data_IF_953307167325
#
_entry.id   IF_953307167325
#
_cell.length_a   1.000
_cell.length_b   1.000
_cell.length_c   1.000
_cell.angle_alpha   90.00
_cell.angle_beta   90.00
_cell.angle_gamma   90.00
#
_symmetry.space_group_name_H-M   'P 1'
#
loop_
_entity.id
_entity.type
_entity.pdbx_description
1 polymer ?
#
# COMPACT_ATOMS: atom_id res chain seq x y z
N UNK A 1 3.47 -27.26 1.15
CA UNK A 1 2.64 -28.12 2.29
C UNK A 1 2.07 -29.05 1.16
N UNK A 2 1.03 -30.38 1.90
CA UNK A 2 0.16 -30.94 1.34
C UNK A 2 -1.22 -30.60 1.86
N UNK A 3 -1.54 -30.44 2.60
CA UNK A 3 -2.45 -29.14 3.42
C UNK A 3 -2.35 -27.97 3.62
N UNK A 4 -3.52 -27.43 3.40
CA UNK A 4 -3.73 -25.79 4.07
C UNK A 4 -4.05 -24.82 3.39
N UNK A 5 -4.50 -23.26 3.52
CA UNK A 5 -4.78 -22.52 2.75
C UNK A 5 -4.07 -21.50 3.06
N UNK A 6 -3.36 -21.09 1.91
CA UNK A 6 -2.53 -19.74 1.84
C UNK A 6 -3.54 -18.90 1.31
N UNK A 7 -3.42 -17.30 2.30
CA UNK A 7 -3.86 -16.25 2.27
C UNK A 7 -3.23 -14.90 2.05
N UNK A 8 -2.52 -14.43 0.87
CA UNK A 8 -2.05 -13.26 1.20
C UNK A 8 -2.37 -12.18 0.13
N UNK A 9 -2.46 -10.57 0.93
CA UNK A 9 -2.38 -9.39 0.10
C UNK A 9 -1.27 -9.16 -0.81
N UNK A 10 -1.49 -8.93 -2.08
CA UNK A 10 -0.17 -8.49 -3.14
C UNK A 10 0.19 -7.28 -2.78
N UNK A 11 -0.35 -6.44 -1.85
CA UNK A 11 0.41 -4.91 -1.48
C UNK A 11 1.59 -5.33 -1.24
N UNK A 12 3.27 -4.30 -1.27
CA UNK A 12 3.65 -4.71 -1.28
C UNK A 12 4.42 -4.10 -0.19
N UNK A 13 4.85 -4.54 1.01
CA UNK A 13 5.34 -4.21 2.04
C UNK A 13 6.98 -4.64 2.28
N UNK A 14 8.23 -3.42 2.38
CA UNK A 14 9.50 -3.73 2.72
C UNK A 14 9.71 -3.62 4.12
N UNK A 15 10.37 -4.78 4.86
CA UNK A 15 10.55 -4.20 5.75
C UNK A 15 12.01 -3.03 6.17
N UNK A 16 12.38 -1.79 7.16
CA UNK A 16 12.88 -1.24 7.15
C UNK A 16 14.45 -1.77 6.78
N UNK A 17 15.00 -3.11 7.59
CA UNK A 17 15.77 -3.76 7.23
C UNK A 17 16.56 -4.25 5.99
N UNK A 18 15.01 -4.18 4.87
CA UNK A 18 15.67 -5.04 4.15
C UNK A 18 16.32 -3.63 2.76
N UNK A 19 16.49 -2.29 3.35
CA UNK A 19 17.18 -1.06 2.62
C UNK A 19 18.16 -0.66 3.19
N UNK A 20 18.65 -1.65 3.87
CA UNK A 20 20.10 -1.28 4.69
C UNK A 20 20.82 -0.26 3.58
N UNK A 21 21.24 -0.54 2.62
CA UNK A 21 21.27 0.41 1.53
C UNK A 21 20.61 1.39 1.08
N UNK A 22 20.67 2.70 1.26
CA UNK A 22 19.73 3.68 0.80
C UNK A 22 20.24 4.39 -0.16
N UNK A 23 21.32 3.27 -1.16
CA UNK A 23 21.01 3.90 -2.89
C UNK A 23 20.46 4.14 -3.93
N UNK A 24 19.47 4.95 -4.42
CA UNK A 24 18.51 5.09 -5.47
C UNK A 24 18.38 3.58 -6.04
N UNK A 25 19.76 3.16 -6.79
CA UNK A 25 19.41 2.00 -7.86
C UNK A 25 19.82 0.59 -7.34
N UNK A 26 20.00 0.56 -5.83
CA UNK A 26 20.21 -0.79 -5.15
C UNK A 26 18.65 -1.65 -5.24
N UNK A 27 18.21 -2.64 -5.08
CA UNK A 27 17.03 -3.23 -5.00
C UNK A 27 16.69 -3.76 -3.42
N UNK A 28 15.57 -4.00 -2.77
CA UNK A 28 15.77 -3.71 -1.39
C UNK A 28 16.15 -5.28 -1.20
N UNK A 29 17.00 -5.85 -0.25
CA UNK A 29 17.42 -7.11 0.09
C UNK A 29 16.13 -8.18 1.51
N UNK A 30 14.93 -8.24 0.47
CA UNK A 30 13.64 -9.08 0.35
C UNK A 30 12.88 -9.88 -0.30
N UNK A 31 11.99 -11.15 -0.10
CA UNK A 31 12.46 -12.36 -0.97
C UNK A 31 11.50 -11.57 -2.32
N UNK A 32 12.00 -12.23 -3.68
CA UNK A 32 11.46 -11.90 -4.46
C UNK A 32 10.65 -12.62 -5.47
N UNK A 33 10.25 -13.91 -4.54
CA UNK A 33 9.20 -14.52 -4.97
C UNK A 33 7.88 -13.73 -5.27
N UNK A 34 7.07 -14.18 -6.49
CA UNK A 34 5.80 -13.75 -6.47
C UNK A 34 5.03 -14.41 -5.93
N UNK A 35 3.85 -13.88 -5.47
CA UNK A 35 2.26 -14.65 -5.34
C UNK A 35 2.32 -16.04 -6.16
N UNK A 36 2.27 -15.67 -7.74
CA UNK A 36 1.97 -16.88 -8.71
C UNK A 36 2.79 -17.98 -8.25
N UNK A 37 4.16 -17.44 -8.03
CA UNK A 37 5.35 -19.02 -7.42
C UNK A 37 4.63 -19.30 -6.48
N UNK A 38 4.54 -18.55 -5.41
CA UNK A 38 3.57 -19.03 -4.08
C UNK A 38 2.50 -19.79 -4.04
N UNK A 39 1.67 -19.19 -4.76
CA UNK A 39 0.94 -20.09 -5.21
C UNK A 39 0.47 -21.33 -5.69
N UNK A 40 1.67 -21.51 -6.63
CA UNK A 40 2.22 -23.41 -7.13
C UNK A 40 2.59 -24.07 -6.44
N UNK A 41 3.11 -23.39 -5.08
CA UNK A 41 4.24 -24.67 -4.18
C UNK A 41 2.56 -24.81 -2.81
N UNK A 42 1.64 -24.27 -3.02
CA UNK A 42 0.79 -24.78 -2.08
C UNK A 42 -0.24 -25.53 -2.67
N UNK A 43 -1.30 -26.24 -1.89
CA UNK A 43 -2.11 -26.62 -2.10
C UNK A 43 -3.36 -26.19 -2.43
N UNK A 44 -3.82 -25.29 -1.64
CA UNK A 44 -4.75 -24.05 -1.76
C UNK A 44 -4.44 -22.63 -1.38
N UNK A 45 -4.97 -21.78 -2.44
CA UNK A 45 -3.94 -20.36 -2.59
C UNK A 45 -4.87 -19.66 -3.00
N UNK A 46 -4.80 -18.51 -2.04
CA UNK A 46 -5.59 -17.15 -2.69
C UNK A 46 -4.53 -15.70 -2.78
N UNK A 47 -4.67 -15.18 -3.47
CA UNK A 47 -3.35 -13.81 -3.61
C UNK A 47 -4.27 -13.16 -3.98
N UNK A 48 -4.33 -11.73 -3.77
CA UNK A 48 -5.34 -10.51 -4.05
C UNK A 48 -5.08 -9.70 -4.00
N UNK A 49 -5.20 -8.13 -5.07
CA UNK A 49 -4.85 -6.95 -4.12
C UNK A 49 -5.96 -6.31 -3.06
N UNK A 50 -5.83 -6.82 -1.84
CA UNK A 50 -6.71 -6.56 -0.81
C UNK A 50 -6.96 -5.15 -0.65
N UNK A 51 -5.81 -4.56 -0.46
CA UNK A 51 -5.81 -2.86 -0.08
C UNK A 51 -6.34 -2.05 -1.14
N UNK A 52 -6.11 -2.51 -2.58
CA UNK A 52 -6.80 -2.32 -3.54
C UNK A 52 -8.38 -1.89 -3.41
N UNK A 53 -8.76 -3.39 -3.65
CA UNK A 53 -9.85 -3.60 -2.92
C UNK A 53 -11.03 -2.76 -1.75
N UNK A 54 -10.18 -2.67 -0.62
CA UNK A 54 -10.77 -1.69 0.46
C UNK A 54 -10.60 -0.79 0.63
N UNK A 55 -9.39 -0.03 -0.77
CA UNK A 55 -9.69 1.28 -1.16
C UNK A 55 -10.50 2.03 -1.84
N UNK A 56 -11.11 0.94 -2.75
CA UNK A 56 -12.44 1.29 -4.03
C UNK A 56 -13.96 1.20 -3.03
N UNK A 57 -13.41 0.32 -1.28
CA UNK A 57 -14.87 0.48 -0.41
C UNK A 57 -14.80 1.58 0.07
N UNK A 58 -13.85 2.51 0.23
CA UNK A 58 -13.16 3.88 1.02
C UNK A 58 -12.10 3.78 2.00
N UNK A 59 -11.79 2.60 2.53
CA UNK A 59 -10.82 2.72 3.42
C UNK A 59 -9.55 1.61 3.25
N UNK A 60 -8.39 2.11 2.65
CA UNK A 60 -7.35 1.02 2.24
C UNK A 60 -7.49 0.38 3.89
N UNK A 61 -7.42 0.72 5.36
CA UNK A 61 -7.13 0.23 6.20
C UNK A 61 -8.02 -1.28 6.54
N UNK A 62 -8.81 -1.39 5.75
CA UNK A 62 -10.08 -2.31 6.14
C UNK A 62 -9.61 -3.59 4.95
N UNK A 63 -8.20 -3.69 4.19
CA UNK A 63 -7.60 -4.72 3.93
C UNK A 63 -7.75 -6.07 4.57
N UNK A 64 -7.08 -5.99 5.68
CA UNK A 64 -7.04 -7.22 6.60
C UNK A 64 -8.64 -8.14 6.67
N UNK A 65 -9.32 -7.25 6.86
CA UNK A 65 -10.79 -7.10 7.03
C UNK A 65 -11.17 -8.21 5.56
N UNK A 66 -10.92 -7.77 4.53
CA UNK A 66 -10.72 -8.68 3.05
C UNK A 66 -10.55 -9.43 3.40
N UNK A 67 -8.88 -9.99 3.97
CA UNK A 67 -8.50 -11.22 4.02
C UNK A 67 -9.08 -11.75 4.62
N UNK A 68 -9.95 -11.40 5.90
CA UNK A 68 -10.86 -12.21 6.93
C UNK A 68 -11.95 -12.80 6.09
N UNK A 69 -12.49 -12.10 5.38
CA UNK A 69 -13.63 -12.54 4.62
C UNK A 69 -13.51 -13.90 3.87
N UNK A 70 -11.96 -14.10 2.58
CA UNK A 70 -11.46 -14.92 2.55
C UNK A 70 -11.29 -16.56 3.38
N UNK A 71 -10.61 -16.27 4.37
CA UNK A 71 -10.46 -16.56 5.55
C UNK A 71 -11.61 -17.47 6.23
N UNK A 72 -12.55 -16.58 6.32
CA UNK A 72 -13.89 -17.26 6.77
C UNK A 72 -14.26 -18.36 5.40
N UNK A 73 -14.04 -18.64 4.49
CA UNK A 73 -14.48 -19.89 3.84
C UNK A 73 -13.86 -20.77 3.87
N UNK A 74 -12.70 -20.62 4.49
CA UNK A 74 -12.09 -21.94 4.89
C UNK A 74 -12.51 -22.50 6.38
N UNK A 75 -13.55 -21.82 6.53
CA UNK A 75 -13.86 -22.55 8.05
C UNK A 75 -15.13 -22.64 8.00
N UNK A 76 -16.09 -23.73 8.71
CA UNK A 76 -17.35 -24.36 9.21
C UNK A 76 -18.02 -22.98 9.92
N UNK A 77 -17.65 -21.74 10.46
CA UNK A 77 -18.40 -20.72 10.72
C UNK A 77 -19.00 -19.77 10.10
N UNK A 78 -20.35 -19.72 10.80
CA UNK A 78 -21.27 -18.64 10.07
C UNK A 78 -21.30 -17.82 9.76
N UNK A 79 -21.39 -16.79 8.84
CA UNK A 79 -21.50 -15.53 8.85
C UNK A 79 -21.56 -14.38 9.39
N UNK A 80 -22.55 -14.94 10.38
CA UNK A 80 -23.34 -13.48 11.39
C UNK A 80 -22.10 -13.58 12.17
N UNK A 81 -21.53 -14.86 12.69
CA UNK A 81 -20.63 -15.18 13.29
C UNK A 81 -18.97 -14.09 13.39
N UNK A 82 -18.90 -14.08 12.57
CA UNK A 82 -17.77 -13.33 11.87
C UNK A 82 -17.82 -12.14 11.88
N UNK A 83 -19.37 -11.48 11.71
CA UNK A 83 -19.23 -10.26 11.71
C UNK A 83 -19.89 -9.42 12.77
N UNK A 84 -20.43 -10.14 13.89
CA UNK A 84 -20.10 -10.22 15.36
C UNK A 84 -18.71 -9.81 15.83
N UNK A 85 -17.89 -10.70 15.31
CA UNK A 85 -16.46 -10.35 16.16
C UNK A 85 -15.94 -8.99 15.21
N UNK A 86 -16.06 -8.98 14.36
CA UNK A 86 -15.40 -7.88 13.29
C UNK A 86 -16.16 -6.05 14.51
N UNK A 87 -17.52 -6.28 14.36
CA UNK A 87 -18.20 -5.22 14.62
C UNK A 87 -17.60 -4.76 16.00
N UNK A 88 -17.51 -5.91 17.22
CA UNK A 88 -16.92 -5.74 18.16
C UNK A 88 -15.66 -5.40 18.33
N UNK A 89 -14.73 -5.49 17.50
CA UNK A 89 -12.81 -5.04 17.55
C UNK A 89 -13.09 -3.44 16.30
N UNK A 90 -13.17 -3.79 15.93
CA UNK A 90 -13.09 -2.69 15.01
C UNK A 90 -13.49 -1.09 15.58
N UNK A 91 -13.09 -0.18 14.99
CA UNK A 91 -13.31 1.01 15.59
C UNK A 91 -14.54 1.61 15.13
N UNK A 92 -15.23 1.68 15.98
CA UNK A 92 -17.39 2.35 15.94
C UNK A 92 -17.37 2.79 14.70
N UNK A 93 -16.52 4.18 14.50
CA UNK A 93 -16.73 4.57 13.01
C UNK A 93 -16.73 3.83 11.76
N UNK A 94 -16.09 2.96 12.05
CA UNK A 94 -15.41 2.40 10.72
C UNK A 94 -16.04 0.37 10.96
N UNK A 95 -17.33 0.33 11.39
CA UNK A 95 -17.73 -0.75 11.76
C UNK A 95 -18.56 -0.92 10.38
N UNK A 96 -19.11 0.26 9.67
CA UNK A 96 -20.21 -0.39 8.35
C UNK A 96 -19.21 -0.76 7.29
N UNK A 97 -17.73 0.13 7.07
CA UNK A 97 -16.58 0.00 6.11
C UNK A 97 -16.19 -1.60 6.10
N UNK A 98 -15.98 -2.32 7.66
CA UNK A 98 -14.81 -3.51 7.56
C UNK A 98 -15.98 -4.55 7.26
N UNK A 99 -17.85 -3.72 7.87
CA UNK A 99 -18.76 -5.18 6.75
C UNK A 99 -18.88 -5.44 5.82
N UNK A 100 -18.32 -4.37 4.75
CA UNK A 100 -18.43 -4.35 3.25
C UNK A 100 -17.25 -5.13 2.97
N UNK A 101 -15.92 -5.14 3.26
CA UNK A 101 -15.00 -5.12 3.27
C UNK A 101 -14.98 -6.92 3.51
N UNK A 102 -15.54 -7.30 4.71
CA UNK A 102 -15.50 -8.97 4.96
C UNK A 102 -16.45 -10.09 4.00
N UNK A 103 -17.58 -9.16 3.46
CA UNK A 103 -18.47 -9.68 2.65
C UNK A 103 -17.92 -9.59 1.09
N UNK A 104 -17.06 -8.46 0.65
CA UNK A 104 -16.48 -8.42 -0.42
C UNK A 104 -14.94 -9.49 -0.74
N UNK A 105 -14.32 -9.74 0.52
CA UNK A 105 -13.53 -10.47 0.52
C UNK A 105 -14.37 -12.26 0.95
N UNK A 106 -15.29 -12.43 1.17
CA UNK A 106 -15.99 -13.59 1.13
C UNK A 106 -16.52 -14.12 0.24
N UNK A 107 -17.50 -13.05 -0.95
CA UNK A 107 -17.96 -13.58 -2.21
C UNK A 107 -16.93 -13.21 -3.12
N UNK A 108 -15.33 -12.83 -3.12
CA UNK A 108 -14.42 -13.18 -3.71
C UNK A 108 -14.24 -14.20 -4.30
N UNK A 109 -13.77 -14.83 -3.43
CA UNK A 109 -13.51 -16.24 -3.34
C UNK A 109 -14.72 -17.59 -4.17
N UNK A 110 -15.84 -17.10 -4.41
CA UNK A 110 -16.83 -17.81 -5.49
C UNK A 110 -16.14 -17.55 -7.03
N UNK A 111 -15.81 -16.00 -7.28
CA UNK A 111 -15.36 -15.65 -8.11
C UNK A 111 -13.74 -15.81 -9.08
N UNK A 112 -13.64 -16.57 -7.74
CA UNK A 112 -11.64 -16.96 -7.68
C UNK A 112 -11.81 -18.22 -8.73
N UNK A 113 -11.73 -17.82 -9.70
CA UNK A 113 -11.43 -19.22 -10.53
C UNK A 113 -10.07 -19.38 -10.83
N UNK A 114 -9.58 -19.17 -10.08
CA UNK A 114 -7.57 -19.92 -9.56
C UNK A 114 -6.82 -18.74 -10.91
N UNK A 115 -7.22 -17.69 -10.75
CA UNK A 115 -6.73 -17.10 -11.87
C UNK A 115 -5.20 -15.74 -12.28
N UNK A 116 -4.63 -15.64 -13.24
CA UNK A 116 -3.33 -15.29 -13.41
C UNK A 116 -3.19 -13.59 -12.65
N UNK A 117 -2.07 -13.82 -11.61
CA UNK A 117 -1.99 -12.52 -11.19
C UNK A 117 -1.64 -11.37 -12.36
N UNK A 118 -2.09 -10.52 -12.41
CA UNK A 118 -2.42 -9.25 -13.26
C UNK A 118 -1.04 -8.88 -13.35
N UNK A 119 0.15 -9.41 -13.88
CA UNK A 119 1.83 -8.41 -13.63
C UNK A 119 1.70 -7.34 -13.87
N UNK A 120 1.72 -6.03 -13.08
CA UNK A 120 1.83 -4.80 -13.49
C UNK A 120 3.23 -4.63 -13.22
N UNK A 121 3.57 -4.92 -14.53
CA UNK A 121 4.90 -4.34 -15.25
C UNK A 121 4.02 -3.42 -16.29
N UNK A 122 4.26 -1.97 -15.39
CA UNK A 122 3.88 -0.78 -16.46
C UNK A 122 5.37 -0.76 -17.67
N UNK A 123 4.61 -0.62 -18.79
CA UNK A 123 5.60 -0.38 -19.89
C UNK A 123 6.38 0.39 -20.12
N UNK A 124 7.53 0.75 -19.92
CA UNK A 124 8.38 1.84 -19.74
C UNK A 124 8.48 2.51 -20.78
N UNK A 125 6.95 3.98 -20.91
CA UNK A 125 7.22 4.86 -21.58
C UNK A 125 8.27 5.87 -21.66
N UNK A 126 8.97 6.31 -23.03
CA UNK A 126 10.31 7.00 -23.24
C UNK A 126 9.28 8.33 -23.54
N UNK A 127 8.60 8.68 -23.09
CA UNK A 127 8.39 10.27 -22.89
C UNK A 127 9.48 10.92 -22.07
N UNK A 128 9.95 12.20 -22.73
CA UNK A 128 10.88 13.49 -21.91
C UNK A 128 10.34 14.43 -21.45
N UNK A 129 8.58 13.96 -20.31
CA UNK A 129 8.50 14.70 -19.87
C UNK A 129 8.94 14.78 -18.49
N UNK A 130 8.95 16.23 -18.00
CA UNK A 130 9.45 16.77 -16.76
C UNK A 130 8.76 16.31 -15.66
N UNK A 131 9.08 14.97 -14.81
CA UNK A 131 8.43 14.39 -13.91
C UNK A 131 8.79 15.06 -11.98
N UNK A 132 7.59 16.12 -11.98
CA UNK A 132 7.47 16.25 -10.27
C UNK A 132 7.07 15.14 -9.34
N UNK A 133 8.23 15.04 -8.43
CA UNK A 133 7.26 13.71 -7.40
C UNK A 133 6.92 14.77 -6.06
N UNK A 134 4.96 14.16 -6.24
CA UNK A 134 4.56 14.35 -5.09
C UNK A 134 4.38 13.46 -4.02
N UNK A 135 4.00 14.13 -2.84
CA UNK A 135 3.53 13.08 -1.68
C UNK A 135 2.55 13.60 -1.47
N UNK A 136 1.16 12.45 -1.20
CA UNK A 136 0.02 12.49 -0.62
C UNK A 136 0.15 12.30 0.58
N UNK A 137 -0.21 13.02 2.01
CA UNK A 137 0.12 12.67 2.98
C UNK A 137 -1.07 12.89 3.94
N UNK A 138 -1.63 11.51 4.16
CA UNK A 138 -3.08 11.49 5.41
C UNK A 138 -2.51 11.94 6.65
N UNK A 139 -2.95 12.78 7.20
CA UNK A 139 -2.00 13.22 8.52
C UNK A 139 -2.97 12.19 9.30
N UNK A 140 -4.12 11.94 9.74
CA UNK A 140 -5.23 11.55 10.44
C UNK A 140 -4.33 9.69 10.72
N UNK A 141 -3.46 9.32 9.95
CA UNK A 141 -3.20 7.96 9.70
C UNK A 141 -2.27 8.47 9.93
N UNK A 142 -1.18 8.77 9.62
CA UNK A 142 0.81 9.09 10.63
C UNK A 142 0.38 8.97 11.92
N UNK A 143 1.39 7.83 12.42
CA UNK A 143 1.86 7.56 13.51
C UNK A 143 3.14 8.11 14.47
N UNK A 144 3.68 8.70 13.45
CA UNK A 144 4.87 9.75 14.21
C UNK A 144 6.20 8.82 14.19
N UNK A 145 6.05 7.58 13.31
CA UNK A 145 7.38 6.29 13.50
C UNK A 145 8.47 6.55 13.27
N UNK A 146 8.69 7.67 12.69
CA UNK A 146 9.75 8.42 11.66
C UNK A 146 10.73 7.34 10.78
N UNK A 147 10.34 6.40 10.29
CA UNK A 147 10.33 5.52 9.70
C UNK A 147 11.01 6.17 8.16
N UNK A 148 9.90 6.96 7.43
CA UNK A 148 9.80 7.58 6.26
C UNK A 148 11.36 8.17 6.03
N UNK A 149 11.12 9.53 7.36
CA UNK A 149 12.23 10.11 7.09
C UNK A 149 13.97 10.15 7.66
N UNK A 150 14.18 8.66 8.44
CA UNK A 150 14.84 8.25 8.45
C UNK A 150 15.43 7.18 7.29
N UNK A 151 14.36 6.85 6.57
CA UNK A 151 15.04 5.82 5.42
C UNK A 151 15.15 6.84 4.19
N UNK A 152 14.33 7.65 4.01
CA UNK A 152 14.87 8.49 2.69
C UNK A 152 16.11 9.00 2.40
N UNK A 153 16.96 8.38 1.54
CA UNK A 153 18.22 8.59 0.66
C UNK A 153 18.50 10.12 0.93
N UNK A 154 17.18 11.47 0.18
CA UNK A 154 17.81 12.32 0.11
C UNK A 154 17.50 13.14 1.39
N UNK A 155 16.92 12.62 2.38
CA UNK A 155 16.57 13.05 3.27
C UNK A 155 15.25 14.19 3.35
N UNK A 156 14.86 14.03 2.38
CA UNK A 156 14.08 15.07 1.91
C UNK A 156 12.39 15.23 3.29
N UNK A 157 12.60 14.35 4.16
CA UNK A 157 11.10 14.18 4.64
C UNK A 157 11.30 14.73 6.28
N UNK A 158 10.73 15.38 6.88
CA UNK A 158 10.43 15.44 8.34
C UNK A 158 9.34 15.19 9.18
N UNK A 159 9.77 15.63 10.53
CA UNK A 159 8.51 15.49 11.02
C UNK A 159 7.88 16.71 11.57
N UNK A 160 6.63 17.22 11.59
CA UNK A 160 6.33 18.78 12.65
C UNK A 160 6.47 18.38 13.82
N UNK A 161 5.64 19.62 14.12
CA UNK A 161 5.70 19.90 15.70
C UNK A 161 4.77 18.94 16.35
N UNK A 162 3.36 18.39 15.22
CA UNK A 162 2.86 17.24 15.74
C UNK A 162 2.83 15.87 15.14
N UNK A 163 4.16 15.45 15.18
CA UNK A 163 4.87 14.34 14.99
C UNK A 163 4.33 13.82 13.70
N UNK A 164 3.82 14.78 12.48
CA UNK A 164 3.50 14.10 11.53
C UNK A 164 4.42 14.48 10.43
N UNK A 165 4.80 13.48 9.39
CA UNK A 165 5.44 13.34 8.69
C UNK A 165 5.07 14.79 7.28
N UNK A 166 6.00 15.34 6.91
CA UNK A 166 6.08 16.78 6.23
C UNK A 166 7.37 16.34 5.11
N UNK A 167 7.02 17.12 4.18
CA UNK A 167 7.54 16.77 2.63
C UNK A 167 8.51 18.02 2.22
N UNK A 168 9.38 18.09 3.16
CA UNK A 168 10.51 19.61 3.51
C UNK A 168 11.35 19.47 2.28
N UNK A 169 11.70 18.75 1.69
CA UNK A 169 12.56 19.09 0.14
C UNK A 169 12.12 17.78 -0.95
N UNK A 170 10.91 18.80 -1.52
CA UNK A 170 10.11 18.22 -2.98
C UNK A 170 11.14 18.16 -3.82
N UNK A 171 12.30 18.77 -4.42
CA UNK A 171 12.87 19.43 -5.19
C UNK A 171 14.52 17.76 -5.33
N UNK A 172 14.52 17.90 -3.89
CA UNK A 172 15.62 16.51 -3.94
C UNK A 172 15.21 15.30 -4.14
N UNK A 173 13.86 15.29 -4.12
CA UNK A 173 13.11 14.15 -4.22
C UNK A 173 13.34 13.23 -5.24
N UNK A 174 14.00 12.27 -5.69
CA UNK A 174 14.03 11.71 -6.65
C UNK A 174 12.59 10.27 -6.84
N UNK A 175 12.03 9.96 -6.47
CA UNK A 175 10.50 9.25 -6.26
C UNK A 175 10.92 7.64 -6.48
N UNK A 176 12.00 7.71 -5.34
CA UNK A 176 12.33 6.23 -5.27
C UNK A 176 11.44 5.40 -4.50
N UNK A 177 10.04 5.86 -3.85
CA UNK A 177 8.64 5.09 -3.12
C UNK A 177 9.19 4.05 -2.02
N UNK A 178 11.01 4.64 -1.31
CA UNK A 178 11.05 3.74 -0.29
C UNK A 178 9.75 4.06 1.15
N UNK A 179 9.54 5.37 1.31
CA UNK A 179 8.57 6.09 1.64
C UNK A 179 7.22 5.87 1.91
N UNK A 180 6.65 5.29 0.71
CA UNK A 180 5.25 4.92 0.73
C UNK A 180 5.50 3.58 0.85
N UNK A 181 6.58 2.77 0.57
CA UNK A 181 6.50 0.94 0.90
C UNK A 181 6.61 0.52 2.04
N UNK A 182 7.47 1.93 3.02
CA UNK A 182 7.90 1.79 4.32
C UNK A 182 6.53 1.62 5.33
N UNK A 183 5.68 2.66 5.00
CA UNK A 183 5.00 3.22 6.05
C UNK A 183 3.83 2.21 6.25
N UNK A 184 3.67 2.05 7.31
CA UNK A 184 3.36 0.61 7.78
C UNK A 184 1.49 1.08 7.86
N UNK A 185 1.05 2.63 7.61
CA UNK A 185 -0.18 2.86 8.12
C UNK A 185 -0.74 3.38 6.95
N UNK A 186 -0.12 3.08 5.53
CA UNK A 186 -0.56 3.87 4.34
C UNK A 186 -0.87 5.18 4.41
N UNK A 187 -0.43 5.80 5.92
CA UNK A 187 -0.37 7.75 5.35
C UNK A 187 0.31 8.07 4.20
N UNK A 188 1.29 7.78 3.35
CA UNK A 188 2.08 8.23 1.94
C UNK A 188 1.73 7.78 0.83
N UNK A 189 1.26 8.14 0.00
CA UNK A 189 1.83 7.78 -1.89
C UNK A 189 2.00 8.80 -2.05
N UNK A 190 3.13 8.43 -3.10
CA UNK A 190 4.04 8.85 -4.25
C UNK A 190 3.34 9.11 -5.55
N UNK A 191 2.95 10.38 -5.83
CA UNK A 191 2.14 10.38 -7.57
C UNK A 191 3.84 11.01 -8.21
N UNK A 192 3.84 10.44 -9.42
CA UNK A 192 4.64 11.10 -10.60
C UNK A 192 3.85 12.07 -11.03
N UNK A 193 4.06 13.67 -11.30
CA UNK A 193 3.29 14.48 -11.85
C UNK A 193 4.02 14.65 -13.13
N UNK A 194 3.35 14.37 -14.41
CA UNK A 194 4.40 15.32 -15.43
C UNK A 194 3.87 17.04 -15.66
N UNK A 195 4.85 17.72 -15.19
CA UNK A 195 4.87 19.04 -15.40
C UNK A 195 4.77 19.82 -17.26
N UNK A 196 3.79 20.40 -17.94
CA UNK A 196 3.92 20.57 -18.62
C UNK A 196 4.55 22.04 -18.88
N UNK A 197 5.30 21.81 -20.65
CA UNK A 197 6.86 22.99 -20.02
C UNK A 197 6.00 24.03 -20.40
N UNK A 198 5.36 25.38 -19.63
CA UNK A 198 5.30 26.62 -19.77
C UNK A 198 4.89 27.61 -18.60
N UNK A 199 5.91 28.31 -17.84
CA UNK A 199 5.86 29.83 -17.92
C UNK A 199 6.96 30.08 -16.99
N UNK A 200 7.76 31.04 -17.16
CA UNK A 200 8.65 31.87 -16.21
C UNK A 200 8.43 32.46 -15.05
N UNK A 201 9.05 31.86 -14.01
CA UNK A 201 8.21 32.90 -12.75
C UNK A 201 8.32 34.35 -13.27
N UNK A 202 7.15 34.79 -13.06
CA UNK A 202 6.97 36.39 -12.71
C UNK A 202 8.06 36.60 -11.23
N UNK A 203 9.19 37.66 -12.34
CA UNK A 203 10.01 38.04 -11.58
C UNK A 203 9.34 39.40 -10.63
N UNK A 204 8.88 39.45 -9.40
CA UNK A 204 8.09 40.30 -8.43
C UNK A 204 9.03 41.67 -8.36
N UNK A 205 9.07 42.91 -9.20
CA UNK A 205 9.97 43.77 -9.56
C UNK A 205 8.40 44.89 -8.29
N UNK A 206 9.30 44.75 -6.81
CA UNK A 206 8.46 45.59 -6.20
C UNK A 206 9.26 47.30 -6.60
N UNK A 207 7.66 48.27 -6.38
CA UNK A 207 7.97 49.74 -7.00
C UNK A 207 7.51 50.16 -5.95
#
# INVERSE_FOLDING_TARGET
PKTGTFISDTQKIIPPFACRNRSRDQAPVYSRETPREILGKVAQGYALDASGMALELGNERAANTVLLGILSTAFEFDEESWLAVIEKFVPPKSVEINRKAFVAGRAWVETATVPEVKAICAPVSSSKAIIRNELEIIPQWCKGCDICVRMCPQRCLTLDEGQVVNFARPDECTGCRICEWLCPDFAIKLHKVEVAQNQPAETVMEA
#
